data_IF_953166817201
#
_entry.id   IF_953166817201
#
_cell.length_a   1.000
_cell.length_b   1.000
_cell.length_c   1.000
_cell.angle_alpha   90.00
_cell.angle_beta   90.00
_cell.angle_gamma   90.00
#
_symmetry.space_group_name_H-M   'P 1'
#
loop_
_entity.id
_entity.type
_entity.pdbx_description
1 polymer ?
#
# COMPACT_ATOMS: atom_id res chain seq x y z
N UNK A 1 19.46 22.29 -17.46
CA UNK A 1 18.82 21.70 -16.01
C UNK A 1 17.46 21.24 -16.73
N UNK A 2 17.05 19.56 -17.03
CA UNK A 2 15.99 19.18 -17.59
C UNK A 2 16.10 17.47 -16.63
N UNK A 3 16.32 17.05 -16.03
CA UNK A 3 16.27 15.81 -15.61
C UNK A 3 15.61 15.12 -14.67
N UNK A 4 14.32 14.65 -14.76
CA UNK A 4 13.41 13.96 -13.80
C UNK A 4 11.88 13.81 -14.13
N UNK A 5 11.81 14.11 -15.53
CA UNK A 5 10.47 14.17 -15.23
C UNK A 5 10.02 12.88 -16.41
N UNK A 6 11.31 12.11 -17.15
CA UNK A 6 10.88 10.95 -18.05
C UNK A 6 11.15 9.74 -16.75
N UNK A 7 11.97 9.41 -15.89
CA UNK A 7 11.49 8.53 -15.12
C UNK A 7 10.59 8.18 -14.25
N UNK A 8 10.18 9.24 -13.56
CA UNK A 8 8.76 9.63 -12.99
C UNK A 8 7.68 8.98 -14.04
N UNK A 9 7.66 9.27 -15.37
CA UNK A 9 6.72 9.37 -15.95
C UNK A 9 6.79 7.62 -16.59
N UNK A 10 8.02 7.25 -16.85
CA UNK A 10 8.12 5.71 -16.74
C UNK A 10 7.57 4.82 -15.91
N UNK A 11 7.89 4.87 -14.27
CA UNK A 11 7.49 4.23 -13.35
C UNK A 11 5.71 4.48 -13.11
N UNK A 12 5.31 5.73 -13.83
CA UNK A 12 4.08 5.90 -13.46
C UNK A 12 2.99 4.97 -14.84
N UNK A 13 3.72 4.51 -15.84
CA UNK A 13 3.42 3.83 -16.91
C UNK A 13 3.59 2.47 -16.75
N UNK A 14 4.33 1.97 -16.26
CA UNK A 14 5.08 0.66 -15.77
C UNK A 14 3.63 -0.12 -14.60
N UNK A 15 3.43 0.84 -13.19
CA UNK A 15 2.61 1.07 -12.35
C UNK A 15 1.08 0.88 -13.04
N UNK A 16 0.83 1.83 -14.25
CA UNK A 16 -0.45 1.42 -15.12
C UNK A 16 -0.26 0.12 -15.93
N UNK A 17 0.00 -0.47 -16.18
CA UNK A 17 0.63 -1.97 -17.43
C UNK A 17 0.12 -2.96 -16.01
N UNK A 18 0.31 -2.65 -14.84
CA UNK A 18 0.20 -3.68 -13.68
C UNK A 18 -1.24 -4.51 -13.85
N UNK A 19 -1.71 -5.32 -13.13
CA UNK A 19 -2.86 -6.04 -12.68
C UNK A 19 -2.91 -5.41 -11.91
N UNK A 20 -4.62 -5.61 -11.49
CA UNK A 20 -5.17 -4.46 -10.00
C UNK A 20 -4.64 -5.12 -9.03
N UNK A 21 -4.51 -6.56 -8.85
CA UNK A 21 -3.83 -7.03 -7.45
C UNK A 21 -2.16 -6.08 -7.63
N UNK A 22 -1.22 -6.61 -8.68
CA UNK A 22 0.31 -6.25 -8.46
C UNK A 22 0.52 -4.57 -8.10
N UNK A 23 -0.26 -3.95 -8.70
CA UNK A 23 -0.65 -2.24 -8.51
C UNK A 23 -0.91 -2.43 -7.37
N UNK A 24 -1.88 -2.71 -6.45
CA UNK A 24 -2.07 -2.81 -5.08
C UNK A 24 -1.01 -3.00 -4.24
N UNK A 25 -0.10 -4.30 -5.01
CA UNK A 25 0.60 -4.94 -4.33
C UNK A 25 1.60 -3.69 -4.44
N UNK A 26 2.06 -3.32 -4.88
CA UNK A 26 3.12 -2.30 -5.09
C UNK A 26 3.17 -1.32 -4.60
N UNK A 27 1.37 -0.52 -4.85
CA UNK A 27 1.36 0.70 -3.50
C UNK A 27 1.90 0.46 -2.70
N UNK A 28 1.44 -0.75 -2.11
CA UNK A 28 1.39 -1.11 -0.22
C UNK A 28 2.92 -1.34 0.14
N UNK A 29 3.59 -1.62 -0.93
CA UNK A 29 4.90 -1.93 -0.24
C UNK A 29 5.89 -0.64 -0.68
N UNK A 30 5.33 0.12 -1.69
CA UNK A 30 5.92 1.39 -1.15
C UNK A 30 5.58 2.52 -0.25
N UNK A 31 4.34 2.39 -0.02
CA UNK A 31 4.15 2.91 1.57
C UNK A 31 4.61 2.56 2.77
N UNK A 32 4.53 1.58 2.93
CA UNK A 32 5.31 1.00 4.09
C UNK A 32 6.61 0.42 3.83
N UNK A 33 7.46 0.96 2.71
CA UNK A 33 8.78 0.42 2.85
C UNK A 33 9.55 0.98 4.04
N UNK A 34 8.85 2.10 4.97
CA UNK A 34 9.98 2.49 6.03
C UNK A 34 9.69 1.39 7.43
N UNK A 35 8.21 0.77 7.23
CA UNK A 35 8.08 -0.24 8.13
C UNK A 35 8.57 -1.48 7.59
N UNK A 36 8.62 -2.20 6.58
CA UNK A 36 9.19 -3.13 6.10
C UNK A 36 10.57 -2.98 6.24
N UNK A 37 11.57 -1.86 6.31
CA UNK A 37 12.74 -1.66 6.11
C UNK A 37 13.45 -2.00 8.18
N UNK A 38 11.72 -1.62 8.51
CA UNK A 38 12.16 -1.00 10.18
C UNK A 38 12.92 -0.09 10.23
N UNK A 39 12.64 1.08 9.64
CA UNK A 39 12.85 2.29 10.25
C UNK A 39 11.49 2.87 10.60
N UNK A 40 10.90 2.50 10.55
CA UNK A 40 9.50 2.86 11.51
C UNK A 40 8.91 1.55 12.05
N UNK A 41 7.96 2.37 13.16
CA UNK A 41 7.35 0.45 13.80
C UNK A 41 6.08 0.50 12.91
N UNK A 42 5.45 1.82 12.06
CA UNK A 42 4.44 1.23 11.91
C UNK A 42 4.14 2.37 10.25
N UNK A 43 3.76 2.29 9.32
CA UNK A 43 2.97 2.65 8.31
C UNK A 43 1.52 3.12 8.02
N UNK A 44 0.85 4.21 7.76
CA UNK A 44 -0.10 5.25 7.22
C UNK A 44 -0.80 4.61 6.20
N UNK A 45 -1.47 3.69 5.75
CA UNK A 45 -2.09 3.51 4.79
C UNK A 45 -3.20 3.76 4.09
N UNK A 46 -3.65 4.91 3.12
CA UNK A 46 -5.46 5.41 2.91
C UNK A 46 -5.41 4.92 1.31
N UNK A 47 -6.88 4.30 1.40
CA UNK A 47 -6.99 4.07 -0.31
C UNK A 47 -8.17 4.52 0.13
N UNK A 48 -7.95 5.48 -1.28
CA UNK A 48 -9.66 6.11 -1.88
C UNK A 48 -10.16 5.28 -2.88
N UNK A 49 -11.67 5.86 -3.44
CA UNK A 49 -12.40 5.09 -4.24
C UNK A 49 -11.69 5.85 -5.44
N UNK A 50 -11.08 5.16 -6.75
CA UNK A 50 -11.06 6.09 -7.85
C UNK A 50 -10.73 4.57 -8.74
N UNK A 51 -9.62 5.66 -9.65
CA UNK A 51 -9.15 4.46 -10.37
C UNK A 51 -8.23 2.84 -10.02
N UNK A 52 -8.43 2.13 -11.15
CA UNK A 52 -8.48 0.62 -10.42
C UNK A 52 -8.65 0.02 -9.00
N UNK A 53 -9.79 0.65 -8.50
CA UNK A 53 -10.47 0.90 -6.93
C UNK A 53 -9.30 0.17 -6.09
N UNK A 54 -8.65 0.19 -5.73
CA UNK A 54 -7.79 -0.11 -4.47
C UNK A 54 -8.43 -0.39 -3.33
N UNK A 55 -9.44 0.86 -2.93
CA UNK A 55 -10.21 0.67 -1.72
C UNK A 55 -11.01 -1.44 -1.82
N UNK A 56 -12.01 -1.40 -2.78
CA UNK A 56 -12.33 -2.58 -2.86
C UNK A 56 -11.55 -3.55 -3.08
N UNK A 57 -9.85 -3.58 -3.92
CA UNK A 57 -9.44 -4.48 -4.02
C UNK A 57 -9.01 -5.08 -2.69
N UNK A 58 -8.38 -4.63 -1.66
CA UNK A 58 -7.77 -4.36 -0.45
C UNK A 58 -8.84 -5.24 0.19
N UNK A 59 -9.91 -4.91 0.68
CA UNK A 59 -10.78 -6.10 0.93
C UNK A 59 -10.64 -7.40 0.55
N UNK A 60 -10.18 -7.84 -0.41
CA UNK A 60 -10.04 -8.95 -1.15
C UNK A 60 -8.32 -9.79 -1.18
N UNK A 61 -7.46 -8.96 -1.26
CA UNK A 61 -6.11 -9.49 -1.31
C UNK A 61 -5.46 -8.94 0.13
N UNK A 62 -6.24 -8.45 1.04
CA UNK A 62 -4.64 -7.89 2.55
C UNK A 62 -4.20 -8.53 3.24
N UNK A 63 -5.24 -9.92 2.65
CA UNK A 63 -4.62 -11.21 4.12
C UNK A 63 -3.75 -11.83 3.26
N UNK A 64 -3.43 -11.89 1.51
CA UNK A 64 -2.23 -12.13 1.01
C UNK A 64 -1.11 -11.72 1.05
N UNK A 65 -1.49 -10.39 0.74
CA UNK A 65 -0.38 -9.15 0.39
C UNK A 65 0.37 -8.85 1.49
N UNK A 66 -0.27 -8.66 2.96
CA UNK A 66 0.42 -8.73 4.24
C UNK A 66 1.18 -10.17 4.14
N UNK A 67 0.68 -11.06 4.47
CA UNK A 67 1.44 -12.35 4.38
C UNK A 67 2.54 -12.31 3.52
N UNK A 68 3.06 -11.75 2.04
CA UNK A 68 3.93 -11.88 1.56
C UNK A 68 4.76 -11.05 1.78
N UNK A 69 4.57 -9.36 2.35
CA UNK A 69 5.05 -8.28 2.61
C UNK A 69 5.28 -8.26 4.24
N UNK A 70 5.43 -9.47 5.50
CA UNK A 70 5.78 -9.97 6.20
C UNK A 70 4.92 -8.79 7.11
N UNK A 71 3.92 -8.12 7.23
CA UNK A 71 2.98 -6.62 7.55
C UNK A 71 1.81 -7.47 8.23
N UNK A 72 1.66 -7.00 9.45
CA UNK A 72 0.36 -6.74 9.89
C UNK A 72 -0.41 -5.89 9.97
N UNK A 73 -1.79 -5.56 10.09
CA UNK A 73 -2.74 -4.34 9.72
C UNK A 73 -3.60 -4.57 10.68
N UNK A 74 -3.66 -2.91 11.05
CA UNK A 74 -5.52 -2.66 12.09
C UNK A 74 -6.43 -1.85 11.19
N UNK A 75 -7.00 -1.89 10.77
CA UNK A 75 -8.57 -1.23 10.46
C UNK A 75 -8.64 0.06 11.22
N UNK A 76 -8.45 1.30 11.04
CA UNK A 76 -8.54 2.42 11.64
C UNK A 76 -9.98 3.12 11.57
N UNK A 77 -10.47 3.42 10.02
CA UNK A 77 -11.47 4.22 10.04
C UNK A 77 -11.60 3.77 8.73
N UNK A 78 -13.35 3.12 8.32
CA UNK A 78 -13.86 3.43 7.84
C UNK A 78 -15.32 4.41 7.62
N UNK A 79 -15.30 5.54 7.23
CA UNK A 79 -16.03 7.01 7.28
C UNK A 79 -16.89 6.84 6.21
N UNK A 80 -17.44 5.98 5.25
CA UNK A 80 -18.90 5.85 4.64
C UNK A 80 -19.29 6.93 3.43
N UNK A 81 -19.13 8.46 4.37
CA UNK A 81 -19.74 9.45 4.02
C UNK A 81 -19.54 10.68 3.53
N UNK A 82 -18.21 11.07 3.14
CA UNK A 82 -17.65 12.11 1.69
C UNK A 82 -16.50 12.19 1.43
N UNK A 83 -15.68 11.70 1.80
CA UNK A 83 -14.29 10.60 1.07
C UNK A 83 -14.25 9.79 1.11
N UNK A 84 -14.29 8.48 0.40
CA UNK A 84 -14.31 7.03 1.62
C UNK A 84 -12.49 6.93 1.32
N UNK A 85 -12.42 6.95 2.49
CA UNK A 85 -10.97 7.09 2.26
C UNK A 85 -11.27 5.51 3.70
N UNK A 86 -10.26 4.46 3.27
CA UNK A 86 -10.27 3.94 4.52
C UNK A 86 -8.23 3.51 4.58
N UNK A 87 -8.77 4.28 5.78
CA UNK A 87 -6.69 4.21 6.10
C UNK A 87 -6.55 2.95 7.68
N UNK A 88 -5.43 2.25 7.06
CA UNK A 88 -4.64 1.18 7.62
C UNK A 88 -3.33 1.27 7.75
N UNK A 89 -3.06 0.90 9.32
CA UNK A 89 -1.42 0.81 10.13
C UNK A 89 -0.78 -0.53 9.44
N UNK A 90 -0.22 -0.06 8.67
CA UNK A 90 0.62 -1.39 8.27
C UNK A 90 1.79 -1.51 9.75
N UNK A 91 2.18 -2.48 10.59
CA UNK A 91 3.31 -2.59 11.23
C UNK A 91 4.53 -3.96 10.91
N UNK A 92 5.09 -3.62 11.13
CA UNK A 92 6.51 -5.06 10.88
C UNK A 92 6.67 -5.53 12.13
N UNK A 93 6.39 -6.72 12.15
CA UNK A 93 6.42 -7.78 12.91
C UNK A 93 8.57 -8.43 13.62
N UNK A 94 8.79 -7.57 13.42
CA UNK A 94 10.23 -8.40 14.06
C UNK A 94 9.70 -9.10 15.09
N UNK A 95 10.29 -10.87 14.78
CA UNK A 95 9.74 -11.76 15.25
C UNK A 95 10.66 -13.14 15.01
N UNK A 96 12.02 -13.69 15.05
CA UNK A 96 12.13 -14.75 16.21
C UNK A 96 11.59 -14.02 17.77
N UNK A 97 10.69 -15.33 18.10
CA UNK A 97 10.47 -14.45 19.22
C UNK A 97 11.02 -16.06 20.04
N UNK A 98 12.10 -15.82 20.76
CA UNK A 98 13.07 -16.67 21.32
C UNK A 98 13.52 -15.87 22.67
#
# INVERSE_FOLDING_TARGET
>A
MSCGKSEALHFINILHALSEKEHLFSLIAYRAAPTIWGGKPASLVTFTKGHKNPYDLWSVYKLEICKKLRLEFIEIKDTGKSIREKAYGCFFIEGELF
#
